data_IF_657402507226
#
_entry.id   IF_657402507226
#
_cell.length_a   1.000
_cell.length_b   1.000
_cell.length_c   1.000
_cell.angle_alpha   90.00
_cell.angle_beta   90.00
_cell.angle_gamma   90.00
#
_symmetry.space_group_name_H-M   'P 1'
#
loop_
_entity.id
_entity.type
_entity.pdbx_description
1 polymer ?
#
# COMPACT_ATOMS: atom_id res chain seq x y z
N UNK A 1 -23.26 30.33 6.14
CA UNK A 1 -23.06 30.06 6.35
C UNK A 1 -22.96 29.82 5.72
N UNK A 2 -22.76 29.43 6.24
CA UNK A 2 -23.00 28.75 5.33
C UNK A 2 -22.80 28.72 6.11
N UNK A 3 -22.79 28.16 6.25
CA UNK A 3 -22.60 27.89 5.89
C UNK A 3 -22.76 26.98 5.80
N UNK A 4 -22.49 27.08 5.66
CA UNK A 4 -22.48 26.36 5.38
C UNK A 4 -22.19 25.62 5.34
N UNK A 5 -21.92 26.35 5.22
CA UNK A 5 -21.83 25.47 4.64
C UNK A 5 -21.51 24.80 4.82
N UNK A 6 -21.11 24.92 4.92
CA UNK A 6 -21.40 24.92 4.79
C UNK A 6 -20.92 24.36 4.44
N UNK A 7 -21.24 23.98 4.66
CA UNK A 7 -20.95 23.85 4.78
C UNK A 7 -20.52 23.28 4.73
N UNK A 8 -20.69 22.92 4.66
CA UNK A 8 -20.47 22.84 5.07
C UNK A 8 -20.25 21.71 5.38
N UNK A 9 -20.13 22.38 5.00
CA UNK A 9 -20.12 21.60 4.82
C UNK A 9 -19.68 20.71 5.40
N UNK A 10 -19.89 21.01 5.34
CA UNK A 10 -19.67 19.87 5.32
C UNK A 10 -18.93 19.21 5.03
N UNK A 11 -19.31 19.23 4.62
CA UNK A 11 -19.09 18.86 4.74
C UNK A 11 -18.56 18.96 4.19
N UNK A 12 -18.48 19.07 4.07
CA UNK A 12 -17.98 18.77 4.11
C UNK A 12 -16.46 18.69 3.20
N UNK A 13 -16.50 18.34 3.11
CA UNK A 13 -15.63 18.05 2.38
C UNK A 13 -14.72 17.53 3.12
N UNK A 14 -14.40 17.97 3.49
CA UNK A 14 -12.55 17.73 4.08
C UNK A 14 -12.08 16.60 4.21
N UNK A 15 -12.77 15.32 4.20
CA UNK A 15 -12.42 13.89 4.23
C UNK A 15 -11.56 13.79 2.95
N UNK A 16 -12.02 14.17 1.67
CA UNK A 16 -11.16 14.29 0.87
C UNK A 16 -9.97 14.92 0.66
N UNK A 17 -9.90 16.21 1.30
CA UNK A 17 -8.83 16.21 1.11
C UNK A 17 -7.45 15.83 2.41
N UNK A 18 -8.39 15.24 3.25
CA UNK A 18 -7.41 14.58 3.99
C UNK A 18 -6.70 13.17 3.38
N UNK A 19 -7.13 12.79 2.33
CA UNK A 19 -7.00 11.42 1.85
C UNK A 19 -5.72 11.66 1.05
N UNK A 20 -4.77 10.22 1.39
CA UNK A 20 -3.25 10.09 0.86
C UNK A 20 -3.39 9.40 -0.79
N UNK A 21 -3.18 10.52 -1.75
CA UNK A 21 -2.92 9.41 -3.09
C UNK A 21 -1.34 8.99 -3.11
N UNK A 22 -1.66 7.69 -2.88
CA UNK A 22 -0.50 6.39 -2.64
C UNK A 22 -0.33 6.34 -4.45
N UNK A 23 -0.73 6.45 -5.43
CA UNK A 23 -0.80 6.06 -6.65
C UNK A 23 1.14 6.47 -6.95
N UNK A 24 1.58 7.42 -6.90
CA UNK A 24 2.77 8.12 -6.92
C UNK A 24 3.84 6.92 -6.18
N UNK A 25 3.68 6.44 -5.31
CA UNK A 25 4.20 5.73 -4.41
C UNK A 25 4.59 4.36 -5.07
N UNK A 26 3.25 3.80 -5.40
CA UNK A 26 3.56 2.68 -5.15
C UNK A 26 3.76 2.58 -6.85
N UNK A 27 3.55 3.45 -7.64
CA UNK A 27 4.53 3.20 -9.25
C UNK A 27 6.09 3.23 -8.47
N UNK A 28 6.97 4.06 -7.37
CA UNK A 28 7.64 4.35 -7.21
C UNK A 28 8.58 2.65 -6.63
N UNK A 29 7.42 2.21 -5.90
CA UNK A 29 7.66 0.83 -5.69
C UNK A 29 7.48 -0.55 -6.56
N UNK A 30 6.93 -0.08 -7.35
CA UNK A 30 6.64 -1.03 -8.67
C UNK A 30 7.96 -1.38 -9.23
N UNK A 31 8.79 -0.24 -9.57
CA UNK A 31 9.40 0.31 -10.26
C UNK A 31 11.10 -0.53 -9.66
N UNK A 32 11.03 -0.66 -8.32
CA UNK A 32 12.65 -0.57 -7.28
C UNK A 32 12.14 -2.63 -7.55
N UNK A 33 10.94 -2.97 -7.08
CA UNK A 33 10.52 -4.45 -6.53
C UNK A 33 10.18 -5.40 -8.16
N UNK A 34 10.10 -4.45 -9.23
CA UNK A 34 9.52 -5.23 -10.53
C UNK A 34 10.04 -4.84 -11.92
N UNK A 35 10.98 -3.32 -11.74
CA UNK A 35 10.78 -2.83 -13.06
C UNK A 35 9.44 -2.83 -14.02
N UNK A 36 8.30 -2.78 -13.41
CA UNK A 36 7.51 -3.19 -14.13
C UNK A 36 6.92 -3.85 -13.94
N UNK A 37 7.49 -5.47 -13.85
CA UNK A 37 6.66 -6.90 -14.65
C UNK A 37 5.98 -7.59 -13.78
N UNK A 38 4.37 -7.30 -14.05
CA UNK A 38 3.24 -8.39 -13.33
C UNK A 38 3.55 -9.85 -13.28
N UNK A 39 4.71 -10.09 -14.27
CA UNK A 39 4.57 -11.72 -14.00
C UNK A 39 6.29 -12.07 -13.59
N UNK A 40 6.57 -11.30 -12.58
CA UNK A 40 7.80 -11.11 -11.84
C UNK A 40 7.91 -12.46 -10.76
N UNK A 41 8.70 -12.80 -10.57
CA UNK A 41 8.80 -14.06 -9.69
C UNK A 41 10.51 -14.25 -8.70
N UNK A 42 10.90 -13.90 -7.80
CA UNK A 42 11.73 -14.29 -6.67
C UNK A 42 11.14 -14.89 -5.36
N UNK A 43 12.21 -15.81 -5.70
CA UNK A 43 11.28 -16.87 -4.40
C UNK A 43 9.72 -16.48 -4.35
N UNK A 44 9.47 -16.36 -3.26
CA UNK A 44 7.71 -16.33 -2.95
C UNK A 44 7.38 -14.81 -2.77
N UNK A 45 8.07 -14.17 -3.51
CA UNK A 45 7.95 -12.48 -3.81
C UNK A 45 7.20 -12.71 -5.12
N UNK A 46 6.13 -12.20 -5.09
CA UNK A 46 5.74 -12.57 -6.64
C UNK A 46 4.66 -11.07 -7.40
N UNK A 47 4.60 -10.69 -8.36
CA UNK A 47 3.83 -9.64 -9.50
C UNK A 47 5.06 -8.60 -9.12
N UNK A 48 3.93 -7.88 -9.55
CA UNK A 48 4.72 -6.03 -10.23
C UNK A 48 5.23 -5.50 -8.69
N UNK A 49 4.90 -5.64 -7.67
CA UNK A 49 5.05 -5.30 -6.35
C UNK A 49 5.61 -6.12 -5.61
N UNK A 50 6.06 -7.27 -5.78
CA UNK A 50 7.05 -8.90 -5.10
C UNK A 50 6.18 -8.63 -3.68
N UNK A 51 4.96 -9.13 -4.04
CA UNK A 51 3.75 -9.85 -2.57
C UNK A 51 4.42 -11.70 -2.10
N UNK A 52 4.59 -11.17 -1.18
CA UNK A 52 4.68 -12.71 -0.54
C UNK A 52 3.32 -13.51 -0.14
N UNK A 53 3.15 -14.47 0.22
CA UNK A 53 2.23 -15.35 0.86
C UNK A 53 1.27 -14.94 1.89
N UNK A 54 2.53 -14.48 2.76
CA UNK A 54 2.20 -13.99 4.12
C UNK A 54 1.57 -12.91 4.19
N UNK A 55 1.54 -12.03 3.46
CA UNK A 55 0.74 -10.45 2.85
C UNK A 55 -0.33 -10.94 2.52
N UNK A 56 -0.77 -11.32 1.76
CA UNK A 56 -1.86 -11.77 1.18
C UNK A 56 -2.87 -12.71 2.29
N UNK A 57 -2.19 -13.27 3.14
CA UNK A 57 -3.07 -14.12 4.33
C UNK A 57 -3.40 -12.91 5.65
N UNK A 58 -1.83 -11.79 5.69
CA UNK A 58 -2.94 -10.67 6.28
C UNK A 58 -3.51 -9.76 5.90
N UNK A 59 -3.44 -9.72 4.45
CA UNK A 59 -5.11 -9.09 3.59
C UNK A 59 -6.41 -9.41 4.06
N UNK A 60 -5.92 -10.61 4.15
CA UNK A 60 -7.11 -11.32 4.65
C UNK A 60 -7.83 -11.43 5.43
N UNK A 61 -6.99 -11.45 6.54
CA UNK A 61 -7.82 -11.68 8.27
C UNK A 61 -7.88 -10.06 8.47
N UNK A 62 -7.39 -9.07 7.70
CA UNK A 62 -7.95 -7.61 7.69
C UNK A 62 -9.42 -7.65 7.44
N UNK A 63 -9.44 -7.84 5.58
CA UNK A 63 -10.89 -8.16 5.35
C UNK A 63 -11.95 -8.93 6.25
N UNK A 64 -11.71 -9.77 6.97
CA UNK A 64 -12.21 -10.81 7.93
C UNK A 64 -12.66 -9.68 9.31
N UNK A 65 -11.85 -9.37 9.43
CA UNK A 65 -11.86 -8.14 10.72
C UNK A 65 -12.99 -7.14 10.62
N UNK A 66 -13.14 -6.87 8.88
CA UNK A 66 -13.99 -5.90 9.34
C UNK A 66 -15.64 -6.42 8.16
N UNK A 67 -15.26 -7.84 8.81
CA UNK A 67 -16.61 -8.14 7.83
C UNK A 67 -16.91 -8.12 6.81
N UNK A 68 -15.71 -7.93 5.85
CA UNK A 68 -15.60 -8.18 4.21
C UNK A 68 -16.09 -9.40 3.98
N UNK A 69 -16.90 -9.57 2.61
CA UNK A 69 -16.33 -11.23 2.37
C UNK A 69 -15.35 -11.66 1.06
N UNK A 70 -15.03 -9.89 0.92
CA UNK A 70 -13.68 -9.93 -0.01
C UNK A 70 -12.65 -11.09 0.41
N UNK A 71 -12.09 -11.96 -0.83
CA UNK A 71 -10.94 -12.36 -0.34
C UNK A 71 -9.85 -12.30 -1.75
N UNK A 72 -8.72 -12.53 -1.28
CA UNK A 72 -7.40 -12.42 -2.44
C UNK A 72 -6.90 -13.74 -2.64
N UNK A 73 -6.52 -14.35 -3.60
CA UNK A 73 -5.72 -15.19 -3.68
C UNK A 73 -4.44 -15.25 -4.55
N UNK A 74 -3.48 -16.17 -4.25
CA UNK A 74 -1.77 -16.15 -4.33
C UNK A 74 -1.78 -15.63 -5.61
N UNK A 75 -2.98 -15.85 -6.57
CA UNK A 75 -2.72 -15.42 -8.21
C UNK A 75 -3.03 -14.09 -8.39
N UNK A 76 -3.40 -13.64 -7.07
CA UNK A 76 -3.92 -11.71 -7.49
C UNK A 76 -2.90 -10.88 -7.06
N UNK A 77 -1.64 -11.78 -6.88
CA UNK A 77 -0.46 -11.18 -6.69
C UNK A 77 -0.11 -10.95 -8.36
N UNK A 78 -0.31 -11.41 -9.35
CA UNK A 78 0.19 -11.05 -10.60
C UNK A 78 -0.11 -9.87 -11.22
N UNK A 79 -1.89 -9.83 -10.66
CA UNK A 79 -2.42 -8.58 -11.38
C UNK A 79 -2.39 -7.19 -10.79
N UNK A 80 -1.43 -6.63 -11.41
CA UNK A 80 -1.02 -4.73 -10.72
C UNK A 80 -2.13 -4.52 -10.01
N UNK A 81 -3.81 -4.25 -10.48
CA UNK A 81 -4.68 -3.61 -9.55
C UNK A 81 -4.68 -4.40 -8.54
N UNK A 82 -5.14 -5.29 -8.03
CA UNK A 82 -5.06 -6.02 -7.34
C UNK A 82 -4.00 -6.30 -6.40
N UNK A 83 -2.15 -6.09 -6.63
CA UNK A 83 -1.69 -5.53 -6.02
C UNK A 83 -1.64 -4.58 -5.13
N UNK A 84 -1.75 -3.28 -6.02
CA UNK A 84 -2.69 -2.41 -5.43
C UNK A 84 -3.32 -1.87 -4.51
N UNK A 85 -4.53 -2.94 -4.53
CA UNK A 85 -5.50 -2.92 -3.54
C UNK A 85 -4.93 -3.18 -1.95
N UNK A 86 -4.10 -4.45 -2.09
CA UNK A 86 -3.61 -4.98 -1.21
C UNK A 86 -2.71 -4.21 -0.37
N UNK A 87 -2.28 -3.46 -1.03
CA UNK A 87 -0.73 -2.24 -0.52
C UNK A 87 -1.40 -0.94 -0.14
N UNK A 88 -2.81 -0.88 -0.45
CA UNK A 88 -4.06 -0.09 0.30
C UNK A 88 -4.07 -0.46 1.19
N UNK A 89 -4.61 -1.71 1.37
CA UNK A 89 -5.66 -2.43 2.73
C UNK A 89 -4.47 -2.25 3.84
N UNK A 90 -2.96 -2.51 3.16
CA UNK A 90 -2.38 -2.57 4.35
C UNK A 90 -2.09 -1.57 4.96
N UNK A 91 -1.82 -0.29 4.19
CA UNK A 91 -1.87 0.99 4.71
C UNK A 91 -2.70 1.28 5.56
N UNK A 92 -4.30 1.27 5.09
CA UNK A 92 -5.40 1.54 5.97
C UNK A 92 -5.15 0.94 6.96
N UNK A 93 -4.80 -0.25 7.51
CA UNK A 93 -4.29 -1.25 8.94
C UNK A 93 -3.32 -0.63 9.92
N UNK A 94 -2.41 -0.51 9.32
CA UNK A 94 -1.12 -0.12 10.15
C UNK A 94 -0.29 1.19 9.86
N UNK A 95 -1.13 1.95 9.08
CA UNK A 95 -0.46 3.41 8.93
C UNK A 95 -1.60 4.05 8.33
N UNK A 96 -2.54 4.51 9.62
CA UNK A 96 -3.51 5.64 9.57
C UNK A 96 -3.12 7.12 8.95
N UNK A 97 -1.61 7.45 9.58
CA UNK A 97 -1.30 8.39 9.63
C UNK A 97 -0.99 8.84 8.47
N UNK A 98 -0.55 7.84 7.50
CA UNK A 98 -0.11 8.28 6.07
C UNK A 98 0.91 8.40 5.99
N UNK A 99 2.00 8.15 6.35
CA UNK A 99 3.92 8.45 6.51
C UNK A 99 4.18 7.36 5.74
N UNK A 100 4.67 8.37 4.81
CA UNK A 100 5.43 7.77 3.18
C UNK A 100 6.45 6.61 3.74
N UNK A 101 7.51 7.26 4.21
CA UNK A 101 8.83 6.78 5.04
C UNK A 101 8.40 5.13 5.54
N UNK A 102 7.35 5.41 6.12
CA UNK A 102 6.87 4.10 6.89
C UNK A 102 5.97 2.92 5.99
N UNK A 103 5.38 3.61 5.23
CA UNK A 103 5.27 2.72 3.88
C UNK A 103 5.57 1.96 3.17
N UNK A 104 6.77 2.79 3.01
CA UNK A 104 8.05 2.29 2.04
C UNK A 104 8.98 0.99 2.66
N UNK A 105 9.43 1.76 3.79
CA UNK A 105 10.19 0.81 4.72
C UNK A 105 9.44 -0.80 5.08
N UNK A 106 8.34 -0.24 5.91
CA UNK A 106 7.73 -1.46 5.82
C UNK A 106 7.34 -2.38 4.91
N UNK A 107 7.09 -1.92 3.54
CA UNK A 107 6.70 -2.74 2.38
C UNK A 107 7.93 -3.67 2.23
N UNK A 108 9.03 -3.21 2.39
CA UNK A 108 10.39 -4.41 2.48
C UNK A 108 11.15 -5.02 3.75
N UNK A 109 10.37 -4.29 4.45
CA UNK A 109 10.90 -4.88 6.13
C UNK A 109 9.69 -5.39 7.06
N UNK A 110 8.92 -5.43 6.68
CA UNK A 110 7.68 -5.96 7.86
C UNK A 110 7.28 -4.64 8.25
N UNK A 111 6.41 -5.00 9.21
CA UNK A 111 5.86 -3.84 10.36
C UNK A 111 6.90 -3.23 11.88
N UNK A 112 7.84 -3.84 11.77
CA UNK A 112 8.66 -4.12 12.12
C UNK A 112 10.17 -3.71 11.87
N UNK A 113 10.22 -3.20 10.99
CA UNK A 113 11.57 -2.87 10.36
C UNK A 113 12.91 -2.42 10.95
N UNK A 114 13.65 -2.77 10.84
CA UNK A 114 15.11 -2.11 10.96
C UNK A 114 15.16 -0.43 9.70
N UNK A 115 15.49 0.34 10.09
CA UNK A 115 15.56 1.42 9.92
C UNK A 115 16.84 1.39 8.60
N UNK A 116 18.01 0.64 9.32
CA UNK A 116 19.53 0.82 9.05
C UNK A 116 19.46 -0.21 7.29
N UNK A 117 18.51 -1.68 7.77
CA UNK A 117 18.66 -2.76 7.02
C UNK A 117 17.63 -2.34 5.54
N UNK A 118 16.65 -1.31 5.55
CA UNK A 118 15.78 -0.89 4.79
C UNK A 118 16.20 0.33 4.07
N UNK A 119 17.41 1.16 4.73
CA UNK A 119 18.09 2.46 4.09
C UNK A 119 17.99 2.41 2.59
N UNK A 120 18.73 1.66 2.21
CA UNK A 120 19.20 1.78 0.32
C UNK A 120 17.81 1.46 0.02
N UNK A 121 16.74 0.45 0.17
CA UNK A 121 16.14 0.41 -0.65
C UNK A 121 14.91 1.79 -0.24
N UNK A 122 14.76 2.43 0.42
CA UNK A 122 14.29 3.56 0.99
C UNK A 122 14.83 4.37 -0.14
N UNK A 123 15.85 4.86 -0.16
CA UNK A 123 16.21 5.85 -1.12
C UNK A 123 16.26 5.33 -2.61
N UNK A 124 16.22 3.99 -2.66
CA UNK A 124 16.27 3.79 -4.22
C UNK A 124 14.65 3.99 -4.38
N UNK A 125 13.38 3.72 -3.49
CA UNK A 125 12.20 3.86 -4.35
C UNK A 125 12.22 6.02 -3.69
N UNK A 126 12.54 6.86 -3.29
CA UNK A 126 12.47 7.73 -3.09
C UNK A 126 13.15 8.02 -4.24
N UNK A 127 14.17 7.40 -5.22
CA UNK A 127 14.78 8.50 -6.15
C UNK A 127 13.51 8.00 -7.30
N UNK A 128 12.60 7.58 -7.21
CA UNK A 128 11.81 7.34 -8.42
C UNK A 128 10.24 8.67 -7.94
N UNK A 129 10.42 9.02 -6.83
CA UNK A 129 9.45 10.09 -6.17
C UNK A 129 9.89 11.65 -7.08
#
# INVERSE_FOLDING_TARGET
MFPTAASTAGDRRPKRSSRMDWEPVMRAIIQVESNGKSDAKNGNQCGAMQITPILVKECNQILKSRNSKKRYTLADRFDVRKSKEMFLLIQSHHNPTNNVEHAIRSWNGGQNYSIRATQRYYEKVMSYL
#
